data_IF_101197350048
#
_entry.id   IF_101197350048
#
_cell.length_a   1.000
_cell.length_b   1.000
_cell.length_c   1.000
_cell.angle_alpha   90.00
_cell.angle_beta   90.00
_cell.angle_gamma   90.00
#
_symmetry.space_group_name_H-M   'P 1'
#
loop_
_entity.id
_entity.type
_entity.pdbx_description
1 polymer ?
#
# COMPACT_ATOMS: atom_id res chain seq x y z
N UNK A 1 8.71 -35.46 14.66
CA UNK A 1 7.06 -35.34 14.54
C UNK A 1 7.10 -33.96 15.48
N UNK A 2 6.77 -32.95 15.35
CA UNK A 2 6.38 -31.99 16.62
C UNK A 2 4.80 -31.79 16.05
N UNK A 3 4.27 -31.10 16.89
CA UNK A 3 3.23 -31.60 16.87
C UNK A 3 2.45 -30.50 16.33
N UNK A 4 0.82 -30.37 16.42
CA UNK A 4 0.20 -29.02 15.74
C UNK A 4 0.72 -27.59 16.66
N UNK A 5 1.13 -26.86 16.58
CA UNK A 5 1.28 -25.37 17.63
C UNK A 5 -0.01 -25.06 17.87
N UNK A 6 0.14 -24.55 18.98
CA UNK A 6 -1.03 -24.43 19.50
C UNK A 6 -1.67 -23.17 18.67
N UNK A 7 -2.52 -22.04 18.27
CA UNK A 7 -2.79 -21.22 18.01
C UNK A 7 -2.36 -19.84 19.04
N UNK A 8 -0.73 -19.47 18.32
CA UNK A 8 -0.01 -18.51 19.09
C UNK A 8 -1.18 -16.99 19.46
N UNK A 9 -1.00 -16.71 20.16
CA UNK A 9 -1.72 -15.80 20.90
C UNK A 9 -1.21 -14.19 19.88
N UNK A 10 -1.65 -13.63 19.52
CA UNK A 10 -1.82 -12.25 18.76
C UNK A 10 -0.74 -10.92 20.05
N UNK A 11 0.20 -10.38 19.02
CA UNK A 11 1.40 -9.75 19.64
C UNK A 11 0.14 -8.54 20.50
N UNK A 12 0.58 -8.86 21.98
CA UNK A 12 0.33 -8.25 23.17
C UNK A 12 0.16 -6.53 23.15
N UNK A 13 1.14 -5.81 22.69
CA UNK A 13 1.20 -4.17 22.63
C UNK A 13 1.36 -3.53 21.52
N UNK A 14 1.04 -1.97 21.44
CA UNK A 14 1.20 -1.45 20.40
C UNK A 14 -0.14 0.06 19.98
N UNK A 15 0.57 1.06 20.34
CA UNK A 15 -0.42 2.09 19.77
C UNK A 15 -1.06 2.20 18.45
N UNK A 16 -1.79 2.75 18.38
CA UNK A 16 -2.51 3.03 16.86
C UNK A 16 -1.30 3.98 16.14
N UNK A 17 -0.73 3.53 15.20
CA UNK A 17 -0.04 3.48 14.83
C UNK A 17 -0.23 4.28 13.51
N UNK A 18 -0.03 5.61 12.83
CA UNK A 18 -0.37 6.18 11.50
C UNK A 18 0.85 5.95 10.82
N UNK A 19 0.98 5.12 9.52
CA UNK A 19 2.07 5.19 8.82
C UNK A 19 1.17 4.47 7.55
N UNK A 20 1.28 5.59 6.35
CA UNK A 20 2.92 6.47 5.96
C UNK A 20 1.79 6.65 4.62
N UNK A 21 1.81 8.36 4.28
CA UNK A 21 2.14 8.88 3.13
C UNK A 21 3.59 8.42 2.60
N UNK A 22 3.96 7.76 1.20
CA UNK A 22 5.34 7.53 0.04
C UNK A 22 5.00 9.07 -0.66
N UNK A 23 6.33 9.20 -0.48
CA UNK A 23 6.31 10.07 -1.72
C UNK A 23 7.57 9.79 -2.97
N UNK A 24 6.88 9.85 -3.80
CA UNK A 24 7.78 9.97 -5.04
C UNK A 24 8.79 10.31 -5.21
N UNK A 25 10.14 9.98 -5.07
CA UNK A 25 11.53 10.32 -5.18
C UNK A 25 11.77 11.86 -5.42
N UNK A 26 12.17 12.37 -4.52
CA UNK A 26 12.85 13.87 -4.86
C UNK A 26 13.40 14.22 -5.74
N UNK A 27 12.63 15.39 -6.70
CA UNK A 27 12.83 15.79 -7.84
C UNK A 27 14.23 16.58 -8.34
N UNK A 28 14.81 17.26 -6.87
CA UNK A 28 15.95 17.69 -6.44
C UNK A 28 17.26 17.51 -5.85
N UNK A 29 18.44 17.03 -5.74
CA UNK A 29 18.78 16.44 -4.89
C UNK A 29 19.43 15.17 -5.36
N UNK A 30 19.63 14.05 -3.86
CA UNK A 30 18.54 12.60 -4.19
C UNK A 30 17.42 12.37 -4.39
N UNK A 31 17.89 11.64 -5.68
CA UNK A 31 16.31 11.11 -5.60
C UNK A 31 16.41 9.82 -5.27
N UNK A 32 15.67 9.42 -3.64
CA UNK A 32 15.45 8.94 -2.94
C UNK A 32 13.78 8.98 -2.22
N UNK A 33 12.83 7.95 -2.50
CA UNK A 33 11.96 7.84 -1.61
C UNK A 33 11.79 8.86 -0.56
N UNK A 34 10.98 9.32 -0.10
CA UNK A 34 10.62 10.11 0.82
C UNK A 34 9.90 9.37 1.93
N UNK A 35 10.07 9.17 3.25
CA UNK A 35 8.81 7.97 4.11
C UNK A 35 8.37 9.19 5.26
N UNK A 36 7.30 9.77 5.05
CA UNK A 36 6.52 10.40 6.08
C UNK A 36 6.03 9.41 6.95
N UNK A 37 6.76 9.44 8.29
CA UNK A 37 6.30 8.40 9.21
C UNK A 37 6.29 8.65 10.77
N UNK A 38 5.72 8.37 11.13
CA UNK A 38 5.34 9.49 12.80
C UNK A 38 6.75 8.21 14.04
N UNK A 39 7.18 7.68 13.64
CA UNK A 39 8.01 6.58 14.09
C UNK A 39 9.53 7.04 13.34
N UNK A 40 9.74 7.64 12.25
CA UNK A 40 10.46 8.78 11.72
C UNK A 40 11.02 10.01 12.52
N UNK A 41 9.97 10.56 12.22
CA UNK A 41 9.55 11.57 13.47
C UNK A 41 10.35 11.88 14.40
N UNK A 42 10.02 11.19 15.09
CA UNK A 42 10.93 10.35 16.54
C UNK A 42 12.62 10.83 16.47
N UNK A 43 13.39 10.71 15.77
CA UNK A 43 14.65 10.26 15.23
C UNK A 43 14.81 11.45 14.27
N UNK A 44 14.28 11.83 13.39
CA UNK A 44 14.32 12.73 12.35
C UNK A 44 13.35 13.90 12.47
N UNK A 45 13.40 15.26 13.32
CA UNK A 45 12.19 15.90 13.58
C UNK A 45 12.23 16.80 11.99
N UNK A 46 12.95 17.10 11.01
CA UNK A 46 13.27 17.31 9.89
C UNK A 46 11.87 16.57 8.72
N UNK A 47 11.49 15.63 9.07
CA UNK A 47 10.14 15.02 8.70
C UNK A 47 8.68 15.42 9.14
N UNK A 48 8.68 16.13 10.27
CA UNK A 48 7.57 16.89 10.58
C UNK A 48 6.82 17.95 9.84
N UNK A 49 6.41 17.43 8.97
CA UNK A 49 5.99 18.51 7.59
C UNK A 49 4.38 18.55 8.03
N UNK A 50 3.70 19.65 7.76
CA UNK A 50 2.05 19.88 7.50
C UNK A 50 1.77 18.33 6.78
N UNK A 51 0.45 18.08 7.49
CA UNK A 51 -0.51 16.46 6.62
C UNK A 51 -1.06 17.62 5.38
N UNK A 52 -1.23 18.70 5.31
CA UNK A 52 -1.66 19.05 3.72
C UNK A 52 -0.25 18.98 2.65
N UNK A 53 1.04 19.22 3.37
CA UNK A 53 2.12 19.51 2.40
C UNK A 53 2.36 17.55 2.01
N UNK A 54 2.25 16.68 3.20
CA UNK A 54 2.59 15.52 2.45
C UNK A 54 1.38 14.55 1.47
N UNK A 55 0.17 15.52 1.81
CA UNK A 55 -0.83 14.74 1.02
C UNK A 55 -1.13 15.46 -0.65
N UNK A 56 -0.15 16.99 -0.64
CA UNK A 56 -0.32 17.14 -1.79
C UNK A 56 0.92 16.81 -2.67
N UNK A 57 1.68 16.44 -1.98
CA UNK A 57 3.16 15.77 -2.56
C UNK A 57 2.87 14.01 -2.82
N UNK A 58 2.54 13.12 -2.22
CA UNK A 58 2.00 12.41 -2.19
C UNK A 58 1.14 11.90 -3.51
N UNK A 59 0.52 12.82 -4.17
CA UNK A 59 -0.81 12.90 -4.94
C UNK A 59 -0.19 13.60 -6.16
N UNK A 60 1.15 14.22 -6.36
CA UNK A 60 1.32 15.09 -7.12
C UNK A 60 2.16 14.31 -8.73
N UNK A 61 1.10 13.33 -9.38
CA UNK A 61 1.24 12.29 -10.16
C UNK A 61 2.04 13.21 -11.57
N UNK A 62 3.10 13.03 -11.87
CA UNK A 62 3.69 13.16 -12.95
C UNK A 62 2.79 13.24 -13.99
N UNK A 63 2.65 14.34 -14.94
CA UNK A 63 1.69 14.38 -16.19
C UNK A 63 0.51 15.11 -15.68
N UNK A 64 -0.37 14.53 -13.96
CA UNK A 64 -1.23 15.45 -13.80
C UNK A 64 -1.29 16.41 -12.94
N UNK A 65 -0.64 16.65 -11.95
CA UNK A 65 0.14 17.65 -11.48
C UNK A 65 1.28 18.25 -11.31
N UNK A 66 1.71 19.28 -10.70
CA UNK A 66 2.93 20.07 -10.70
C UNK A 66 3.41 19.19 -9.75
N UNK A 67 4.55 19.28 -9.50
CA UNK A 67 5.76 18.65 -7.99
C UNK A 67 5.37 19.77 -6.86
N UNK A 68 5.42 19.24 -5.81
CA UNK A 68 5.09 20.22 -4.40
C UNK A 68 6.36 20.45 -4.28
N UNK A 69 6.59 21.64 -3.61
CA UNK A 69 7.71 22.28 -2.85
C UNK A 69 7.18 22.73 -1.31
N UNK A 70 8.06 22.46 -0.48
CA UNK A 70 7.63 22.91 0.63
C UNK A 70 9.69 22.91 1.96
N UNK A 71 8.93 23.44 2.61
CA UNK A 71 10.46 23.34 3.81
C UNK A 71 10.04 23.10 5.44
N UNK A 72 10.87 22.21 6.09
CA UNK A 72 11.15 21.70 7.24
C UNK A 72 11.63 22.58 7.95
N UNK A 73 11.87 22.29 9.29
CA UNK A 73 13.45 22.55 10.23
C UNK A 73 13.77 20.65 10.90
N UNK A 74 14.69 21.18 10.83
CA UNK A 74 15.79 20.30 11.78
C UNK A 74 15.44 20.24 13.27
N UNK A 75 16.22 19.63 14.34
CA UNK A 75 16.57 20.05 15.44
C UNK A 75 17.38 21.22 15.79
N UNK A 76 18.38 21.33 15.20
CA UNK A 76 19.12 22.17 14.95
C UNK A 76 18.59 23.80 14.41
N UNK A 77 17.37 23.94 14.34
CA UNK A 77 16.94 25.04 13.33
C UNK A 77 17.10 25.14 12.13
N UNK A 78 17.66 24.11 11.34
CA UNK A 78 18.28 24.24 9.94
C UNK A 78 17.29 24.39 8.86
N UNK A 79 17.10 24.62 7.90
CA UNK A 79 15.99 24.49 6.85
C UNK A 79 16.36 23.01 5.77
N UNK A 80 15.67 22.32 5.81
CA UNK A 80 15.22 20.85 4.83
C UNK A 80 14.67 21.62 3.88
N UNK A 81 15.03 21.46 3.21
CA UNK A 81 13.94 21.55 1.67
C UNK A 81 13.49 19.95 1.23
N UNK A 82 12.21 20.18 0.73
CA UNK A 82 10.95 18.99 0.20
C UNK A 82 10.99 19.60 -1.78
N UNK A 83 11.14 19.03 -2.24
CA UNK A 83 10.60 18.81 -4.03
C UNK A 83 10.26 17.61 -4.28
N UNK A 84 8.71 17.78 -3.79
CA UNK A 84 8.66 15.88 -4.09
C UNK A 84 7.37 15.73 -5.19
N UNK A 85 7.14 14.40 -5.44
CA UNK A 85 6.01 14.37 -6.76
C UNK A 85 5.41 12.95 -5.95
N UNK A 86 4.10 12.22 -6.98
CA UNK A 86 3.82 11.00 -6.34
C UNK A 86 4.38 10.08 -5.91
N UNK A 87 3.86 9.19 -4.83
CA UNK A 87 4.31 8.34 -4.02
C UNK A 87 4.11 6.85 -4.94
N UNK A 88 2.91 6.78 -5.98
CA UNK A 88 3.57 5.85 -6.87
C UNK A 88 4.75 5.60 -7.78
N UNK A 89 5.24 6.93 -7.77
CA UNK A 89 6.55 6.82 -8.70
C UNK A 89 7.60 5.57 -8.15
N UNK A 90 7.14 5.42 -6.65
CA UNK A 90 8.43 5.42 -6.06
C UNK A 90 7.76 3.19 -5.47
N UNK A 91 6.73 3.99 -4.96
CA UNK A 91 5.62 2.70 -4.34
C UNK A 91 4.23 2.80 -4.40
N UNK A 92 3.45 1.99 -5.80
CA UNK A 92 2.05 2.64 -6.01
C UNK A 92 1.12 1.26 -4.86
N UNK A 93 1.88 0.30 -4.49
CA UNK A 93 1.52 -0.52 -3.59
C UNK A 93 2.65 -0.41 -2.08
N UNK A 94 1.37 0.82 -1.26
CA UNK A 94 2.63 0.66 0.06
C UNK A 94 2.57 -0.29 1.44
N UNK A 95 2.28 -1.20 0.68
CA UNK A 95 1.97 -2.47 2.00
C UNK A 95 3.25 -2.89 2.52
N UNK A 96 4.44 -3.24 1.80
CA UNK A 96 5.85 -3.54 1.87
C UNK A 96 6.79 -2.47 2.74
N UNK A 97 6.23 -1.27 2.21
CA UNK A 97 6.64 -0.17 3.22
C UNK A 97 6.20 0.21 4.40
N UNK A 98 4.64 0.17 4.60
CA UNK A 98 4.61 0.03 5.68
C UNK A 98 5.14 -1.34 6.49
N UNK A 99 4.96 -2.36 6.18
CA UNK A 99 5.89 -3.33 6.94
C UNK A 99 6.80 -3.42 7.27
N UNK A 100 7.79 -2.82 6.46
CA UNK A 100 9.26 -2.20 6.51
C UNK A 100 9.14 -1.17 7.76
N UNK A 101 8.83 -0.25 7.89
CA UNK A 101 8.46 0.59 9.39
C UNK A 101 8.66 0.01 10.13
N UNK A 102 7.58 -1.29 10.30
CA UNK A 102 6.76 -1.53 11.64
C UNK A 102 8.44 -2.41 12.08
N UNK A 103 8.96 -2.84 11.21
CA UNK A 103 10.21 -4.22 10.90
C UNK A 103 11.37 -3.30 12.07
N UNK A 104 11.54 -1.86 11.35
CA UNK A 104 12.29 -1.42 12.00
C UNK A 104 11.84 -0.96 13.34
N UNK A 105 10.89 -0.60 13.93
CA UNK A 105 10.65 -0.59 15.36
C UNK A 105 10.86 -1.57 16.26
N UNK A 106 10.56 -2.97 15.09
CA UNK A 106 10.60 -4.23 15.86
C UNK A 106 12.12 -3.95 16.21
N UNK A 107 12.58 -4.18 15.27
CA UNK A 107 14.57 -4.54 15.17
C UNK A 107 15.00 -3.19 16.26
N UNK A 108 14.48 -1.99 16.21
CA UNK A 108 14.60 -0.85 17.17
C UNK A 108 14.94 -1.30 19.14
N UNK A 109 14.13 -2.11 18.89
CA UNK A 109 13.69 -2.99 20.52
C UNK A 109 12.52 -2.27 21.05
N UNK A 110 11.50 -1.41 20.00
CA UNK A 110 10.53 -0.67 20.97
C UNK A 110 9.77 -1.91 21.73
N UNK A 111 9.18 -1.36 22.74
CA UNK A 111 8.37 -2.11 23.90
C UNK A 111 7.23 -1.92 23.47
N UNK A 112 6.44 -1.55 22.50
CA UNK A 112 5.08 -1.82 21.53
C UNK A 112 5.26 -2.77 21.16
N UNK A 113 6.52 -3.84 20.77
CA UNK A 113 6.45 -4.83 20.01
C UNK A 113 7.27 -6.02 20.37
N UNK A 114 7.39 -6.20 21.82
CA UNK A 114 8.45 -6.93 22.71
C UNK A 114 7.84 -7.95 22.56
N UNK A 115 7.44 -9.01 21.64
CA UNK A 115 7.24 -10.07 21.86
C UNK A 115 7.31 -10.37 20.31
N UNK A 116 7.56 -10.17 19.29
CA UNK A 116 8.11 -10.66 17.93
C UNK A 116 8.99 -10.61 18.05
N UNK A 117 9.69 -12.15 17.34
CA UNK A 117 10.83 -12.27 16.97
C UNK A 117 11.05 -11.34 15.33
N UNK A 118 12.11 -11.29 15.07
CA UNK A 118 12.54 -10.30 14.17
C UNK A 118 12.05 -10.91 12.90
N UNK A 119 11.86 -11.93 12.36
CA UNK A 119 11.41 -12.67 11.47
C UNK A 119 9.61 -13.56 11.59
N UNK A 120 8.69 -13.17 12.21
CA UNK A 120 7.57 -13.37 12.33
C UNK A 120 6.66 -13.00 12.07
N UNK A 121 6.95 -12.51 10.72
CA UNK A 121 5.92 -11.51 9.76
C UNK A 121 4.54 -12.74 10.02
N UNK A 122 4.22 -13.57 10.56
CA UNK A 122 3.22 -14.48 10.33
C UNK A 122 2.33 -13.72 11.82
N UNK A 123 2.55 -12.93 12.38
CA UNK A 123 2.17 -12.31 13.52
C UNK A 123 1.26 -11.10 12.95
N UNK A 124 2.11 -10.44 11.85
CA UNK A 124 1.19 -9.30 10.95
C UNK A 124 -0.33 -10.06 10.42
N UNK A 125 -1.05 -8.69 10.98
CA UNK A 125 -2.59 -8.65 10.31
C UNK A 125 -2.42 -7.56 9.62
N UNK A 126 -2.50 -7.92 7.91
CA UNK A 126 -2.35 -6.58 7.05
C UNK A 126 -3.55 -6.62 5.99
N UNK A 127 -4.32 -5.75 5.92
CA UNK A 127 -5.83 -5.07 4.85
C UNK A 127 -4.64 -4.19 3.90
N UNK A 128 -4.54 -4.89 2.78
CA UNK A 128 -3.88 -3.89 1.43
C UNK A 128 -5.43 -3.91 0.62
N UNK A 129 -5.54 -2.44 0.39
CA UNK A 129 -6.96 -2.29 -0.45
C UNK A 129 -6.37 -1.29 -2.08
N UNK A 130 -6.57 -2.01 -3.33
CA UNK A 130 -6.36 -1.12 -4.26
C UNK A 130 -7.58 -0.37 -4.98
N UNK A 131 -7.20 0.28 -6.15
CA UNK A 131 -7.79 1.53 -6.45
C UNK A 131 -8.80 0.28 -7.46
N UNK A 132 -8.36 -0.53 -7.81
CA UNK A 132 -8.89 -1.26 -8.65
C UNK A 132 -7.48 -0.65 -9.81
N UNK A 133 -7.64 -1.83 -11.44
CA UNK A 133 -6.65 -1.31 -12.71
C UNK A 133 -7.74 -1.39 -13.66
N UNK A 134 -7.51 -0.97 -14.53
CA UNK A 134 -7.75 -1.32 -15.71
C UNK A 134 -8.03 -2.86 -16.50
N UNK A 135 -9.49 -2.91 -16.99
CA UNK A 135 -9.46 -4.43 -16.58
C UNK A 135 -7.87 -4.51 -18.37
N UNK A 136 -7.66 -5.93 -18.07
CA UNK A 136 -6.20 -6.14 -19.25
C UNK A 136 -7.17 -6.26 -20.66
N UNK A 137 -7.29 -5.47 -21.09
CA UNK A 137 -8.11 -5.71 -22.40
C UNK A 137 -6.53 -5.36 -23.25
N UNK A 138 -5.52 -5.92 -23.65
CA UNK A 138 -4.65 -6.00 -24.38
C UNK A 138 -3.66 -4.37 -24.94
N UNK A 139 -3.84 -3.29 -23.66
CA UNK A 139 -3.71 -2.22 -24.07
C UNK A 139 -2.76 -1.79 -24.65
N UNK A 140 -1.64 -2.12 -25.18
CA UNK A 140 -0.62 -1.84 -26.29
C UNK A 140 0.27 -3.38 -26.52
N UNK A 141 0.05 -3.48 -27.49
CA UNK A 141 0.76 -4.28 -28.97
C UNK A 141 2.19 -4.17 -28.91
N UNK A 142 3.21 -5.23 -28.91
CA UNK A 142 4.74 -4.71 -29.01
C UNK A 142 4.78 -4.01 -30.65
N UNK A 143 4.37 -4.52 -31.62
CA UNK A 143 4.45 -4.33 -32.68
C UNK A 143 3.68 -2.76 -32.68
N UNK A 144 2.81 -2.06 -32.03
CA UNK A 144 2.73 -1.11 -32.09
C UNK A 144 3.68 -0.32 -31.21
N UNK A 145 4.18 -0.79 -29.62
CA UNK A 145 4.98 -0.16 -29.11
C UNK A 145 6.27 0.58 -29.51
N UNK A 146 6.53 -0.56 -30.81
CA UNK A 146 8.23 -0.63 -31.28
C UNK A 146 8.13 0.73 -31.98
N UNK A 147 6.77 1.48 -32.62
CA UNK A 147 6.99 2.56 -33.18
C UNK A 147 6.74 3.65 -32.38
N UNK A 148 6.87 3.93 -30.97
CA UNK A 148 6.63 5.08 -30.34
C UNK A 148 8.14 5.40 -29.58
N UNK A 149 8.28 6.92 -30.22
CA UNK A 149 9.29 7.41 -29.98
C UNK A 149 8.94 7.95 -28.56
N UNK A 150 9.68 9.16 -28.18
CA UNK A 150 8.99 9.46 -26.32
C UNK A 150 7.98 9.95 -26.29
N UNK A 151 7.19 10.74 -26.99
CA UNK A 151 5.82 11.24 -27.08
C UNK A 151 5.08 9.77 -26.88
N UNK A 152 5.20 8.77 -27.66
CA UNK A 152 4.42 7.68 -28.10
C UNK A 152 4.38 6.73 -26.00
N UNK A 153 5.54 6.68 -25.68
CA UNK A 153 6.27 6.28 -24.06
C UNK A 153 5.10 7.46 -23.19
N UNK A 154 4.94 8.85 -23.48
CA UNK A 154 4.39 9.15 -22.71
C UNK A 154 2.76 10.15 -22.59
N UNK A 155 2.54 9.82 -24.34
CA UNK A 155 1.33 9.91 -24.24
C UNK A 155 0.60 9.24 -25.51
N UNK A 156 -0.13 8.33 -25.45
CA UNK A 156 -0.44 6.96 -26.63
C UNK A 156 -1.87 6.91 -25.95
N UNK A 157 -3.04 7.15 -26.95
CA UNK A 157 -4.50 6.61 -27.02
C UNK A 157 -5.08 7.25 -25.84
N UNK A 158 -4.31 8.28 -25.27
CA UNK A 158 -4.96 9.20 -23.81
C UNK A 158 -4.53 8.39 -22.72
N UNK A 159 -3.79 7.69 -22.83
CA UNK A 159 -3.01 7.20 -21.38
C UNK A 159 -1.85 7.65 -21.61
N UNK A 160 -1.04 7.30 -20.41
CA UNK A 160 0.41 7.48 -20.15
C UNK A 160 0.96 6.20 -19.88
N UNK A 161 1.45 5.19 -21.23
CA UNK A 161 2.25 3.77 -20.81
C UNK A 161 3.11 3.45 -20.31
N UNK A 162 3.67 4.44 -20.06
CA UNK A 162 5.24 3.86 -19.11
C UNK A 162 4.75 4.14 -17.69
N UNK A 163 3.92 5.15 -17.18
CA UNK A 163 3.61 5.42 -16.33
C UNK A 163 2.60 4.36 -15.56
N UNK A 164 1.73 3.93 -16.34
CA UNK A 164 0.71 2.74 -16.11
C UNK A 164 1.67 1.34 -16.12
N UNK A 165 2.52 1.52 -17.04
CA UNK A 165 3.18 -0.29 -16.59
C UNK A 165 4.06 0.00 -15.63
N UNK A 166 4.66 0.81 -15.03
CA UNK A 166 5.79 0.83 -14.20
C UNK A 166 4.91 1.08 -12.80
N UNK A 167 3.51 1.50 -12.56
CA UNK A 167 3.00 1.86 -11.55
C UNK A 167 2.21 0.38 -11.23
N UNK A 168 1.73 -0.13 -12.65
CA UNK A 168 1.47 -1.37 -12.14
C UNK A 168 2.04 -2.48 -11.90
N UNK A 169 3.03 -3.00 -12.60
CA UNK A 169 4.12 -3.79 -12.12
C UNK A 169 4.52 -3.74 -10.93
N UNK A 170 4.36 -2.62 -10.19
CA UNK A 170 5.13 -2.15 -8.98
C UNK A 170 4.35 -2.46 -8.01
N UNK A 171 3.05 -2.25 -8.21
CA UNK A 171 1.74 -3.25 -7.79
C UNK A 171 1.90 -4.32 -7.11
N UNK A 172 2.22 -5.21 -8.56
CA UNK A 172 1.55 -6.43 -8.97
C UNK A 172 2.75 -7.30 -7.97
N UNK A 173 3.86 -6.75 -8.13
CA UNK A 173 5.42 -7.28 -7.72
C UNK A 173 5.24 -7.39 -6.04
N UNK A 174 4.71 -6.54 -5.36
CA UNK A 174 4.35 -6.21 -3.71
C UNK A 174 3.30 -7.19 -3.44
N UNK A 175 1.93 -7.39 -4.40
CA UNK A 175 1.19 -8.27 -3.49
C UNK A 175 1.81 -9.91 -4.15
N UNK A 176 2.79 -9.95 -4.98
CA UNK A 176 3.12 -11.35 -5.36
C UNK A 176 4.17 -11.95 -4.12
N UNK A 177 5.03 -10.60 -3.64
CA UNK A 177 5.96 -10.88 -2.74
C UNK A 177 5.53 -11.32 -1.06
N UNK A 178 4.14 -10.69 -1.14
CA UNK A 178 3.59 -10.96 0.29
C UNK A 178 2.84 -12.19 0.18
N UNK A 179 1.97 -12.62 -0.92
CA UNK A 179 2.01 -13.82 -1.00
C UNK A 179 2.30 -14.82 -0.26
N UNK A 180 3.57 -14.57 -1.35
CA UNK A 180 4.76 -15.80 -1.31
C UNK A 180 5.53 -15.62 0.62
N UNK A 181 5.42 -14.81 1.21
CA UNK A 181 6.13 -14.69 2.61
C UNK A 181 4.81 -14.82 3.51
N UNK A 182 3.54 -14.28 3.41
CA UNK A 182 2.63 -15.16 4.25
C UNK A 182 2.59 -16.61 4.32
N UNK A 183 2.35 -17.05 3.14
CA UNK A 183 2.01 -18.69 2.79
C UNK A 183 3.32 -19.18 3.56
N UNK A 184 4.84 -19.08 2.93
CA UNK A 184 5.72 -19.85 3.57
C UNK A 184 5.98 -19.52 4.64
N UNK A 185 4.80 -18.81 5.64
CA UNK A 185 4.57 -18.71 7.19
C UNK A 185 3.19 -19.33 7.68
N UNK A 186 2.98 -19.85 6.95
CA UNK A 186 1.33 -20.89 6.96
C UNK A 186 0.45 -19.73 7.65
N UNK A 187 0.63 -18.18 7.22
CA UNK A 187 -0.44 -17.26 7.72
C UNK A 187 -1.04 -16.36 6.58
N UNK A 188 -1.43 -17.12 5.28
CA UNK A 188 -1.70 -16.58 4.29
C UNK A 188 -3.21 -15.92 4.64
N UNK A 189 -4.04 -16.30 5.23
CA UNK A 189 -5.13 -15.71 6.26
C UNK A 189 -5.16 -14.43 7.32
N UNK A 190 -3.79 -14.18 7.22
CA UNK A 190 -3.61 -12.62 8.05
C UNK A 190 -3.35 -11.31 6.93
N UNK A 191 -2.77 -12.09 5.48
CA UNK A 191 -2.84 -11.10 4.54
C UNK A 191 -4.17 -10.84 3.74
N UNK A 192 -4.98 -9.93 3.77
CA UNK A 192 -5.88 -10.01 2.73
C UNK A 192 -6.04 -8.15 1.96
N UNK A 193 -6.04 -8.77 0.51
CA UNK A 193 -5.68 -7.67 -0.81
C UNK A 193 -7.02 -7.81 -0.90
N UNK A 194 -7.48 -6.67 -1.24
CA UNK A 194 -8.91 -6.44 -2.04
C UNK A 194 -8.58 -5.41 -3.11
N UNK A 195 -8.55 -5.91 -4.74
CA UNK A 195 -8.42 -5.43 -5.37
C UNK A 195 -9.66 -5.49 -6.50
N UNK A 196 -9.39 -4.86 -7.85
CA UNK A 196 -10.64 -4.46 -8.97
C UNK A 196 -9.42 -4.96 -10.11
N UNK A 197 -9.52 -5.76 -10.98
CA UNK A 197 -8.87 -5.85 -12.04
C UNK A 197 -9.66 -5.74 -13.51
N UNK A 198 -11.04 -5.55 -13.28
CA UNK A 198 -11.91 -5.48 -14.24
C UNK A 198 -12.67 -4.17 -14.64
N UNK A 199 -11.72 -3.36 -14.06
CA UNK A 199 -12.15 -1.33 -14.65
C UNK A 199 -12.19 -0.97 -15.98
N UNK A 200 -13.62 -0.69 -16.55
CA UNK A 200 -13.52 0.04 -17.91
C UNK A 200 -13.92 1.18 -18.09
N UNK A 201 -13.55 1.84 -19.14
CA UNK A 201 -14.06 3.08 -19.75
C UNK A 201 -14.06 4.16 -18.49
N UNK A 202 -14.97 5.33 -18.13
CA UNK A 202 -14.42 6.18 -17.12
C UNK A 202 -14.02 5.98 -15.77
N UNK A 203 -14.45 4.64 -15.08
CA UNK A 203 -14.06 4.14 -14.00
C UNK A 203 -12.63 3.84 -14.03
N UNK A 204 -11.84 3.27 -15.23
CA UNK A 204 -10.45 3.27 -14.78
C UNK A 204 -9.71 4.37 -15.20
N UNK A 205 -10.39 5.68 -15.35
CA UNK A 205 -9.57 6.90 -15.53
C UNK A 205 -9.09 7.24 -13.82
N UNK A 206 -8.13 7.63 -13.84
CA UNK A 206 -7.64 8.27 -12.31
C UNK A 206 -7.94 9.65 -12.46
N UNK A 207 -8.33 10.60 -13.48
CA UNK A 207 -9.22 12.20 -13.58
C UNK A 207 -10.18 12.56 -13.80
N UNK A 208 -11.03 11.57 -14.18
CA UNK A 208 -12.55 12.01 -14.36
C UNK A 208 -13.34 11.49 -13.11
N UNK A 209 -13.20 12.70 -12.03
CA UNK A 209 -14.21 13.20 -10.89
C UNK A 209 -15.63 13.82 -11.80
N UNK A 210 -16.29 13.09 -12.86
CA UNK A 210 -17.41 14.13 -12.52
C UNK A 210 -18.05 13.07 -11.57
N UNK A 211 -19.64 13.91 -11.05
CA UNK A 211 -20.58 13.02 -10.21
C UNK A 211 -20.92 11.82 -10.79
N UNK A 212 -21.60 11.15 -12.05
CA UNK A 212 -21.77 10.39 -12.60
C UNK A 212 -20.64 8.92 -12.70
N UNK A 213 -19.15 9.06 -12.95
CA UNK A 213 -18.47 8.48 -12.77
C UNK A 213 -17.76 8.33 -11.01
N UNK A 214 -18.01 9.23 -9.73
CA UNK A 214 -18.06 9.07 -9.02
C UNK A 214 -18.99 8.06 -7.91
N UNK A 215 -20.14 8.14 -8.56
CA UNK A 215 -21.32 7.23 -7.93
C UNK A 215 -21.15 5.66 -8.73
N UNK A 216 -20.21 5.98 -9.83
CA UNK A 216 -20.15 4.12 -10.74
C UNK A 216 -19.30 3.95 -9.56
N UNK A 217 -18.24 4.67 -8.83
CA UNK A 217 -17.03 3.94 -8.65
C UNK A 217 -17.38 3.75 -7.02
N UNK A 218 -18.42 3.94 -6.82
CA UNK A 218 -18.64 3.50 -5.41
C UNK A 218 -19.83 1.87 -5.66
N UNK A 219 -20.49 1.87 -6.22
CA UNK A 219 -21.04 0.77 -6.93
C UNK A 219 -20.13 0.08 -7.11
N UNK A 220 -18.86 -0.15 -8.23
CA UNK A 220 -17.76 -0.61 -8.00
C UNK A 220 -17.37 -1.49 -6.94
N UNK A 221 -17.07 -0.76 -5.92
CA UNK A 221 -16.66 -0.67 -4.43
C UNK A 221 -18.28 -1.79 -3.54
N UNK A 222 -19.25 -1.17 -3.97
CA UNK A 222 -20.25 -1.98 -3.21
C UNK A 222 -20.33 -3.68 -3.65
N UNK A 223 -19.66 -3.77 -5.39
CA UNK A 223 -20.07 -5.08 -5.66
C UNK A 223 -18.73 -6.10 -5.55
N UNK A 224 -17.65 -5.20 -5.20
CA UNK A 224 -16.15 -5.87 -4.85
C UNK A 224 -16.41 -6.57 -3.17
N UNK A 225 -17.23 -5.96 -2.50
CA UNK A 225 -17.51 -6.46 -1.35
C UNK A 225 -18.27 -8.32 -1.32
N UNK A 226 -18.77 -8.15 -2.45
CA UNK A 226 -19.62 -9.39 -2.61
C UNK A 226 -19.04 -10.84 -3.72
N UNK A 227 -17.60 -10.40 -4.56
CA UNK A 227 -16.61 -10.90 -4.70
C UNK A 227 -15.74 -11.89 -3.68
N UNK A 228 -15.45 -13.09 -4.23
CA UNK A 228 -14.70 -13.47 -3.33
C UNK A 228 -13.59 -13.31 -3.20
N UNK A 229 -12.68 -13.35 -2.05
CA UNK A 229 -11.08 -13.10 -1.76
C UNK A 229 -10.92 -13.68 -3.15
N UNK A 230 -9.09 -13.02 -3.44
CA UNK A 230 -8.38 -12.67 -4.15
C UNK A 230 -7.36 -13.52 -3.54
N UNK A 231 -6.68 -14.76 -4.36
CA UNK A 231 -5.10 -14.71 -3.76
C UNK A 231 -4.17 -15.30 -5.13
N UNK A 232 -3.07 -14.60 -4.58
CA UNK A 232 -2.02 -14.75 -6.02
C UNK A 232 -1.70 -17.01 -5.73
N UNK A 233 -2.00 -16.88 -7.07
CA UNK A 233 -1.39 -18.31 -7.17
C UNK A 233 0.17 -18.55 -7.24
N UNK A 234 0.81 -19.13 -6.71
CA UNK A 234 2.49 -18.99 -6.85
C UNK A 234 3.24 -19.79 -7.91
N UNK A 235 2.21 -20.81 -8.97
CA UNK A 235 2.97 -21.58 -9.53
C UNK A 235 2.98 -20.49 -10.93
N UNK A 236 1.59 -20.08 -11.12
CA UNK A 236 1.30 -19.23 -12.66
C UNK A 236 2.03 -17.76 -12.19
N UNK A 237 1.91 -17.60 -11.12
CA UNK A 237 2.04 -15.58 -10.54
C UNK A 237 0.85 -15.04 -10.82
N UNK A 238 -0.21 -15.70 -11.19
CA UNK A 238 -1.86 -14.50 -11.43
C UNK A 238 -2.85 -14.93 -10.15
N UNK A 239 -3.37 -13.72 -10.31
CA UNK A 239 -4.41 -13.29 -9.27
C UNK A 239 -5.54 -14.06 -9.76
N UNK A 240 -5.97 -14.98 -8.69
CA UNK A 240 -7.35 -16.27 -8.41
C UNK A 240 -8.34 -16.01 -7.73
N UNK A 241 -9.65 -16.14 -7.84
CA UNK A 241 -10.54 -15.93 -6.82
C UNK A 241 -10.24 -17.53 -6.03
N UNK A 242 -10.30 -17.07 -4.94
CA UNK A 242 -10.48 -18.18 -3.34
C UNK A 242 -11.82 -18.56 -3.18
N UNK A 243 -12.53 -20.21 -3.36
CA UNK A 243 -13.45 -20.13 -3.20
C UNK A 243 -13.68 -20.83 -1.63
N UNK A 244 -13.38 -19.93 -0.84
CA UNK A 244 -12.78 -19.72 0.52
C UNK A 244 -14.26 -18.84 1.39
N UNK A 245 -14.32 -17.32 0.96
CA UNK A 245 -14.62 -16.61 1.91
C UNK A 245 -14.77 -15.02 0.79
N UNK A 246 -16.12 -14.15 0.62
CA UNK A 246 -16.26 -13.51 0.16
C UNK A 246 -15.50 -12.33 0.79
N UNK A 247 -15.08 -10.81 -0.26
CA UNK A 247 -14.40 -9.91 0.42
C UNK A 247 -15.14 -9.02 1.63
N UNK A 248 -16.62 -8.80 1.88
CA UNK A 248 -16.72 -8.60 3.10
C UNK A 248 -17.15 -9.75 4.30
N UNK A 249 -16.97 -10.88 4.32
CA UNK A 249 -16.58 -12.09 5.24
C UNK A 249 -15.43 -12.07 5.64
N UNK A 250 -14.35 -11.83 4.80
CA UNK A 250 -12.87 -11.81 5.16
C UNK A 250 -13.04 -10.60 6.20
N UNK A 251 -13.59 -9.10 5.89
CA UNK A 251 -13.64 -7.97 6.30
C UNK A 251 -14.27 -8.23 7.58
N UNK A 252 -15.35 -8.91 7.64
CA UNK A 252 -16.15 -9.25 9.15
C UNK A 252 -15.40 -10.08 10.17
N UNK A 253 -14.45 -11.01 9.53
CA UNK A 253 -13.50 -11.68 10.01
C UNK A 253 -12.17 -10.36 10.89
N UNK A 254 -11.71 -10.21 9.61
CA UNK A 254 -10.59 -9.19 10.27
C UNK A 254 -10.98 -8.62 11.58
N UNK A 255 -12.24 -7.57 11.36
CA UNK A 255 -13.17 -6.67 12.02
C UNK A 255 -12.97 -7.05 13.60
N UNK A 256 -13.65 -8.80 13.75
CA UNK A 256 -13.57 -9.64 15.06
C UNK A 256 -12.47 -9.87 15.40
N UNK A 257 -11.40 -10.02 14.84
CA UNK A 257 -10.00 -10.08 15.36
C UNK A 257 -9.36 -8.81 15.36
N UNK A 258 -9.46 -7.56 15.09
CA UNK A 258 -9.07 -6.20 15.60
C UNK A 258 -9.50 -5.94 16.58
N UNK A 259 -11.18 -6.06 16.78
CA UNK A 259 -12.23 -5.42 17.95
C UNK A 259 -11.82 -6.71 19.39
N UNK A 260 -11.06 -8.05 18.90
CA UNK A 260 -10.75 -8.86 20.27
C UNK A 260 -9.41 -8.36 20.75
N UNK A 261 -8.07 -7.69 19.78
CA UNK A 261 -7.56 -7.22 20.36
C UNK A 261 -7.15 -6.34 20.92
N UNK A 262 -8.01 -5.24 20.42
CA UNK A 262 -8.10 -4.25 21.13
C UNK A 262 -8.53 -3.99 22.71
N UNK A 263 -9.91 -5.06 22.53
CA UNK A 263 -10.28 -5.42 23.97
C UNK A 263 -9.30 -5.92 25.01
N UNK A 264 -8.75 -6.65 24.37
CA UNK A 264 -7.27 -7.44 25.12
C UNK A 264 -6.38 -6.29 25.64
N UNK A 265 -5.83 -5.54 25.33
CA UNK A 265 -4.85 -4.52 25.42
C UNK A 265 -5.39 -3.28 26.55
N UNK A 266 -6.86 -2.92 26.28
CA UNK A 266 -7.59 -2.26 27.11
C UNK A 266 -7.73 -3.04 28.65
N UNK A 267 -7.93 -4.07 28.55
CA UNK A 267 -8.40 -4.73 29.43
C UNK A 267 -6.77 -5.22 30.49
N UNK A 268 -5.63 -5.34 29.81
CA UNK A 268 -4.34 -5.17 30.12
C UNK A 268 -3.89 -4.27 31.06
N UNK A 269 -4.60 -3.10 31.20
CA UNK A 269 -4.00 -1.72 31.71
C UNK A 269 -2.91 -1.17 30.81
N UNK A 270 -2.69 -1.39 29.77
CA UNK A 270 -1.73 -1.17 28.91
C UNK A 270 -2.39 0.48 28.46
N UNK A 271 -1.71 1.49 28.50
CA UNK A 271 -2.20 3.00 28.99
C UNK A 271 -1.64 3.23 27.18
N UNK A 272 -2.29 3.48 26.28
CA UNK A 272 -2.17 3.96 25.03
C UNK A 272 -1.65 5.17 24.60
#
# INVERSE_FOLDING_TARGET
MEGPKSPLQPPTCGSLITVLSIDGGAIRGRLQPTIFSTYEVKNKPSLDALLSDICIATSAAPTYLPAHYFETKDSDGKLREFNLIDGGVAANNPTLVAIGEVTKQIMRGNSDYFSIDQMDYGRLLVISLGTGTAKSEEKYDAEDAAKWGLLGWLTSGGSTPLIDVFSQASSDMVDLHLSVVFQALHSEKNYLRIQDDSLTGDVSSVDVATKKNLDNLVKVGEGLLKKPVSRVNLETGLVEPSDQETNEEALRRFAKILSKEKRLRDCKGIKT
#
